data_IF_784911139238
#
_entry.id   IF_784911139238
#
_cell.length_a   1.000
_cell.length_b   1.000
_cell.length_c   1.000
_cell.angle_alpha   90.00
_cell.angle_beta   90.00
_cell.angle_gamma   90.00
#
_symmetry.space_group_name_H-M   'P 1'
#
loop_
_entity.id
_entity.type
_entity.pdbx_description
1 polymer ?
#
# COMPACT_ATOMS: atom_id res chain seq x y z
N UNK A 1 8.81 -18.80 -5.07
CA UNK A 1 7.78 -17.74 -5.42
C UNK A 1 8.21 -16.20 -5.79
N UNK A 2 7.76 -15.69 -5.11
CA UNK A 2 8.17 -14.45 -5.61
C UNK A 2 10.48 -14.24 -6.67
N UNK A 3 11.11 -14.99 -6.06
CA UNK A 3 12.07 -15.50 -6.96
C UNK A 3 11.94 -16.28 -7.99
N UNK A 4 10.90 -16.70 -8.33
CA UNK A 4 10.66 -17.63 -9.48
C UNK A 4 9.67 -17.08 -10.59
N UNK A 5 8.35 -16.67 -10.18
CA UNK A 5 7.52 -15.75 -10.61
C UNK A 5 6.91 -14.79 -10.80
N UNK A 6 7.39 -14.06 -9.86
CA UNK A 6 6.69 -12.97 -9.55
C UNK A 6 6.40 -12.05 -11.28
N UNK A 7 5.31 -11.57 -11.51
CA UNK A 7 5.38 -10.57 -12.70
C UNK A 7 6.01 -9.82 -13.12
N UNK A 8 7.28 -9.26 -12.69
CA UNK A 8 8.17 -8.34 -12.89
C UNK A 8 8.19 -7.37 -13.96
N UNK A 9 7.62 -7.76 -15.40
CA UNK A 9 7.59 -7.18 -16.23
C UNK A 9 6.19 -5.89 -16.10
N UNK A 10 4.79 -7.01 -15.99
CA UNK A 10 3.92 -6.48 -15.72
C UNK A 10 3.62 -5.14 -14.54
N UNK A 11 4.12 -5.80 -13.42
CA UNK A 11 4.21 -4.62 -11.89
C UNK A 11 5.39 -3.69 -12.56
N UNK A 12 6.36 -3.53 -13.13
CA UNK A 12 7.53 -2.38 -13.43
C UNK A 12 6.38 -1.56 -14.60
N UNK A 13 5.69 -1.74 -15.81
CA UNK A 13 4.98 -1.25 -16.45
C UNK A 13 4.12 -0.39 -15.77
N UNK A 14 3.04 -0.83 -14.18
CA UNK A 14 2.53 0.11 -13.30
C UNK A 14 3.31 0.83 -12.54
N UNK A 15 4.40 0.26 -12.24
CA UNK A 15 5.29 1.19 -11.55
C UNK A 15 5.86 2.45 -12.30
N UNK A 16 5.83 2.31 -13.57
CA UNK A 16 6.85 3.00 -14.55
C UNK A 16 5.60 4.48 -14.59
N UNK A 17 4.10 4.40 -14.86
CA UNK A 17 3.24 4.91 -15.30
C UNK A 17 2.74 5.24 -14.28
N UNK A 18 2.67 4.57 -12.49
CA UNK A 18 2.55 5.96 -12.16
C UNK A 18 3.13 6.88 -11.41
N UNK A 19 4.53 7.17 -11.86
CA UNK A 19 5.24 8.25 -11.97
C UNK A 19 4.79 9.56 -12.51
N UNK A 20 4.09 9.06 -13.42
CA UNK A 20 3.24 10.22 -14.12
C UNK A 20 1.77 10.70 -13.99
N UNK A 21 1.45 10.26 -12.74
CA UNK A 21 0.03 10.62 -12.05
C UNK A 21 0.24 11.72 -10.87
N UNK A 22 -0.03 12.80 -11.55
CA UNK A 22 -0.17 13.87 -10.59
C UNK A 22 -1.30 14.35 -9.98
N UNK A 23 -2.38 13.90 -9.63
CA UNK A 23 -3.36 13.61 -8.63
C UNK A 23 -3.85 12.37 -7.95
N UNK A 24 -4.16 12.99 -6.53
CA UNK A 24 -4.40 11.55 -5.68
C UNK A 24 -3.32 10.48 -4.98
N UNK A 25 -2.01 10.64 -5.85
CA UNK A 25 -1.01 9.87 -5.02
C UNK A 25 -0.22 10.51 -4.46
N UNK A 26 0.26 9.85 -3.23
CA UNK A 26 1.14 10.14 -1.93
C UNK A 26 2.43 10.97 -2.49
N UNK A 27 2.84 10.74 -3.53
CA UNK A 27 3.91 11.82 -3.88
C UNK A 27 3.70 13.45 -4.39
N UNK A 28 2.61 13.25 -4.39
CA UNK A 28 1.92 14.44 -4.69
C UNK A 28 1.93 15.77 -3.45
N UNK A 29 1.42 14.70 -1.94
CA UNK A 29 1.89 15.24 -0.74
C UNK A 29 3.19 16.38 -0.54
N UNK A 30 4.31 15.39 -0.82
CA UNK A 30 5.91 15.86 -0.93
C UNK A 30 6.67 14.82 -1.70
N UNK A 31 7.37 15.05 -2.47
CA UNK A 31 8.29 14.94 -3.35
C UNK A 31 9.49 14.07 -2.08
N UNK A 32 10.08 12.58 -2.25
CA UNK A 32 10.48 12.49 -1.55
C UNK A 32 11.85 11.21 -2.82
N UNK A 33 12.99 11.36 -2.72
CA UNK A 33 14.27 11.21 -4.08
C UNK A 33 13.80 9.50 -3.42
N UNK A 34 13.73 8.94 -2.58
CA UNK A 34 13.78 7.34 -2.31
C UNK A 34 12.36 6.85 -2.25
N UNK A 35 11.00 7.29 -3.03
CA UNK A 35 10.00 7.03 -2.34
C UNK A 35 10.07 5.31 -3.67
N UNK A 36 9.89 4.87 -2.99
CA UNK A 36 9.54 3.21 -3.89
C UNK A 36 7.93 3.31 -4.77
N UNK A 37 7.91 2.36 -6.02
CA UNK A 37 6.64 2.49 -6.55
C UNK A 37 5.24 2.05 -5.35
N UNK A 38 3.99 2.66 -5.60
CA UNK A 38 3.16 1.79 -4.49
C UNK A 38 2.66 0.77 -5.47
N UNK A 39 2.42 0.21 -6.80
CA UNK A 39 2.25 -1.06 -8.04
C UNK A 39 3.51 -1.80 -7.30
N UNK A 40 4.60 -1.88 -7.34
CA UNK A 40 5.66 -2.34 -6.68
C UNK A 40 5.85 -2.92 -5.48
N UNK A 41 5.42 -1.91 -4.05
CA UNK A 41 5.50 -2.17 -3.16
C UNK A 41 4.46 -3.08 -2.82
N UNK A 42 3.38 -3.10 -3.42
CA UNK A 42 1.73 -3.32 -2.92
C UNK A 42 2.05 -5.28 -3.25
N UNK A 43 2.52 -5.41 -4.51
CA UNK A 43 2.81 -6.82 -5.42
C UNK A 43 3.53 -7.60 -4.75
N UNK A 44 4.68 -6.89 -4.06
CA UNK A 44 5.72 -7.47 -3.49
C UNK A 44 5.62 -7.79 -1.85
N UNK A 45 5.21 -6.83 -1.47
CA UNK A 45 4.70 -7.14 -0.19
C UNK A 45 3.57 -8.39 0.11
N UNK A 46 2.61 -8.38 -0.72
CA UNK A 46 1.65 -9.41 -1.04
C UNK A 46 2.00 -10.62 -1.45
N UNK A 47 3.14 -10.55 -2.47
CA UNK A 47 3.86 -11.86 -2.92
C UNK A 47 4.48 -12.38 -1.68
N UNK A 48 5.28 -11.34 -0.77
CA UNK A 48 5.92 -11.99 0.41
C UNK A 48 5.39 -12.42 1.85
N UNK A 49 3.99 -12.31 1.89
CA UNK A 49 3.12 -12.84 3.13
C UNK A 49 2.40 -14.08 2.84
N UNK A 50 2.42 -14.63 1.31
CA UNK A 50 1.49 -15.87 1.47
C UNK A 50 2.52 -17.06 1.16
N UNK A 51 2.28 -17.96 1.37
CA UNK A 51 2.95 -18.84 0.98
C UNK A 51 3.47 -19.18 -0.97
N UNK A 52 4.04 -20.09 -0.60
CA UNK A 52 4.90 -20.85 -2.48
C UNK A 52 3.50 -21.59 -3.01
N UNK A 53 2.82 -21.31 -4.58
CA UNK A 53 1.99 -22.36 -4.90
C UNK A 53 2.51 -23.62 -5.05
N UNK A 54 1.73 -24.53 -4.51
CA UNK A 54 2.13 -26.15 -5.13
C UNK A 54 2.09 -26.58 -6.59
N UNK A 55 1.58 -26.10 -7.31
CA UNK A 55 1.04 -26.52 -8.51
C UNK A 55 1.25 -25.03 -9.66
N UNK A 56 0.99 -25.53 -11.05
CA UNK A 56 1.32 -24.62 -12.16
C UNK A 56 -0.07 -23.44 -11.97
N UNK A 57 -1.04 -24.51 -11.76
CA UNK A 57 -2.77 -23.68 -12.07
C UNK A 57 -2.79 -22.36 -10.95
N UNK A 58 -2.09 -23.17 -9.52
CA UNK A 58 -2.17 -22.20 -8.91
C UNK A 58 -1.37 -20.91 -9.06
N UNK A 59 -0.08 -21.46 -9.30
CA UNK A 59 0.94 -20.12 -10.59
C UNK A 59 0.36 -19.23 -10.91
N UNK A 60 -0.41 -19.76 -12.01
CA UNK A 60 -0.55 -18.80 -12.96
C UNK A 60 -1.91 -17.97 -12.34
N UNK A 61 -2.94 -18.81 -11.50
CA UNK A 61 -3.92 -17.90 -11.06
C UNK A 61 -3.14 -16.97 -10.00
N UNK A 62 -2.45 -17.18 -9.26
CA UNK A 62 -1.64 -16.21 -8.30
C UNK A 62 -0.96 -15.28 -9.23
N UNK A 63 0.04 -15.25 -10.09
CA UNK A 63 0.44 -14.57 -11.25
C UNK A 63 -0.59 -13.68 -11.56
N UNK A 64 -1.76 -13.84 -12.08
CA UNK A 64 -2.84 -13.31 -12.55
C UNK A 64 -3.52 -11.96 -11.61
N UNK A 65 -3.33 -12.67 -10.94
CA UNK A 65 -4.01 -11.99 -9.51
C UNK A 65 -2.91 -10.60 -9.01
N UNK A 66 -1.26 -10.97 -8.80
CA UNK A 66 -0.30 -9.89 -8.55
C UNK A 66 -0.57 -8.89 -9.76
N UNK A 67 -0.78 -9.75 -11.07
CA UNK A 67 -0.40 -8.37 -11.89
C UNK A 67 -2.00 -7.35 -11.84
N UNK A 68 -2.82 -7.92 -11.78
CA UNK A 68 -3.98 -7.57 -11.37
C UNK A 68 -4.31 -6.12 -9.86
N UNK A 69 -3.64 -6.98 -9.01
CA UNK A 69 -3.73 -6.10 -7.68
C UNK A 69 -2.45 -4.76 -8.25
N UNK A 70 -1.23 -4.88 -8.80
CA UNK A 70 -0.50 -3.77 -9.30
C UNK A 70 -1.00 -2.64 -10.37
N UNK A 71 -1.94 -2.92 -10.64
CA UNK A 71 -2.99 -1.94 -11.45
C UNK A 71 -2.85 -0.70 -10.70
N UNK A 72 -2.72 0.33 -11.47
CA UNK A 72 -3.54 1.94 -10.42
C UNK A 72 -4.61 1.88 -10.31
N UNK A 73 -5.32 1.70 -11.10
CA UNK A 73 -7.20 1.57 -11.32
C UNK A 73 -7.53 0.64 -9.82
N UNK A 74 -6.56 -0.27 -9.73
CA UNK A 74 -7.25 -1.29 -8.36
C UNK A 74 -6.79 -1.11 -7.09
N UNK A 75 -5.96 0.37 -7.10
CA UNK A 75 -4.85 0.50 -5.86
C UNK A 75 -6.03 0.36 -4.65
N UNK A 76 -7.48 0.66 -4.79
CA UNK A 76 -8.49 1.14 -4.06
C UNK A 76 -9.83 0.35 -4.21
N UNK A 77 -9.81 -0.51 -5.07
CA UNK A 77 -10.95 -1.57 -5.06
C UNK A 77 -10.80 -2.74 -4.21
N UNK A 78 -11.87 -2.70 -2.80
CA UNK A 78 -12.23 -3.21 -2.07
C UNK A 78 -12.31 -4.71 -2.22
N UNK A 79 -12.56 -5.18 -3.01
CA UNK A 79 -12.70 -7.10 -3.45
C UNK A 79 -11.37 -7.53 -3.24
N UNK A 80 -10.32 -6.62 -4.14
CA UNK A 80 -9.23 -7.15 -4.40
C UNK A 80 -8.28 -7.00 -2.89
N UNK A 81 -8.11 -5.83 -2.21
CA UNK A 81 -8.11 -5.45 -0.95
C UNK A 81 -8.50 -6.49 0.23
N UNK A 82 -9.79 -6.80 0.33
CA UNK A 82 -10.23 -8.01 1.01
C UNK A 82 -9.61 -9.06 0.84
N UNK A 83 -9.62 -10.13 -0.19
CA UNK A 83 -9.63 -10.88 -0.98
C UNK A 83 -7.65 -11.24 -0.52
N UNK A 84 -6.93 -9.84 -0.33
CA UNK A 84 -5.70 -9.97 -0.13
C UNK A 84 -4.85 -10.09 1.19
N UNK A 85 -6.16 -10.04 2.11
CA UNK A 85 -6.01 -9.33 3.33
C UNK A 85 -7.03 -10.93 3.82
N UNK A 86 -7.70 -11.39 3.75
CA UNK A 86 -7.93 -13.08 3.61
C UNK A 86 -6.81 -14.08 3.26
N UNK A 87 -6.26 -13.98 2.23
CA UNK A 87 -4.86 -14.96 1.78
C UNK A 87 -4.48 -14.98 2.92
N UNK A 88 -3.64 -13.65 3.02
CA UNK A 88 -2.61 -13.22 4.58
C UNK A 88 -2.90 -14.18 5.47
N UNK A 89 -4.26 -13.82 6.21
CA UNK A 89 -4.98 -14.28 6.85
C UNK A 89 -4.88 -15.45 7.46
N UNK A 90 -5.31 -16.17 6.42
CA UNK A 90 -5.14 -17.70 6.41
C UNK A 90 -4.00 -18.42 6.41
N UNK A 91 -2.94 -17.65 5.77
CA UNK A 91 -1.27 -17.75 5.21
C UNK A 91 -0.39 -17.83 7.16
N UNK A 92 -1.33 -17.08 7.68
CA UNK A 92 -0.57 -16.80 9.22
C UNK A 92 -1.52 -17.09 10.31
N UNK A 93 -2.08 -18.13 9.89
CA UNK A 93 -3.02 -18.61 11.13
C UNK A 93 -4.08 -18.19 12.03
N UNK A 94 -4.42 -16.78 10.83
CA UNK A 94 -5.77 -16.15 11.71
C UNK A 94 -5.35 -14.91 12.49
N UNK A 95 -3.96 -14.42 12.13
CA UNK A 95 -3.52 -13.43 13.06
C UNK A 95 -2.72 -12.75 12.28
N UNK A 96 -3.14 -11.37 12.16
CA UNK A 96 -2.21 -10.02 11.42
C UNK A 96 -0.49 -10.56 11.56
N UNK A 97 -0.02 -10.16 10.31
CA UNK A 97 1.18 -10.25 10.32
C UNK A 97 1.90 -9.00 10.60
N UNK A 98 3.08 -8.82 12.02
CA UNK A 98 3.96 -7.45 12.15
C UNK A 98 4.78 -7.42 10.90
N UNK A 99 4.79 -6.21 10.47
CA UNK A 99 5.48 -5.67 9.38
C UNK A 99 7.00 -5.09 10.08
N UNK A 100 8.03 -5.10 9.72
CA UNK A 100 8.69 -3.45 10.15
C UNK A 100 9.19 -3.10 9.28
N UNK A 101 9.55 -1.79 8.71
CA UNK A 101 9.96 -1.08 8.11
C UNK A 101 10.76 -0.26 8.66
N UNK A 102 12.19 -0.12 8.83
CA UNK A 102 13.50 0.39 9.55
C UNK A 102 13.86 1.67 8.94
N UNK A 103 13.64 1.34 7.71
CA UNK A 103 14.02 2.56 6.63
C UNK A 103 12.82 3.06 5.85
N UNK A 104 12.03 3.33 5.98
CA UNK A 104 10.45 3.58 5.51
C UNK A 104 10.63 4.87 4.69
N UNK A 105 11.42 5.88 4.57
CA UNK A 105 11.68 6.75 3.89
C UNK A 105 10.31 7.95 3.41
N UNK A 106 9.89 7.06 2.01
CA UNK A 106 8.54 8.17 1.67
C UNK A 106 7.65 7.43 2.06
N UNK A 107 7.39 6.31 2.64
CA UNK A 107 6.14 5.37 3.58
C UNK A 107 5.11 4.60 2.38
N UNK A 108 6.15 3.91 1.65
CA UNK A 108 5.06 3.30 0.67
C UNK A 108 4.78 1.60 0.44
N UNK A 109 6.41 1.28 1.52
CA UNK A 109 5.72 -0.23 1.83
C UNK A 109 4.75 -0.34 2.90
N UNK A 110 5.39 0.51 3.95
CA UNK A 110 4.36 0.49 5.39
C UNK A 110 2.72 0.79 4.94
N UNK A 111 2.77 1.93 3.92
CA UNK A 111 1.34 2.07 3.03
C UNK A 111 0.81 0.69 3.08
N UNK A 112 1.23 -0.29 2.23
CA UNK A 112 0.68 -0.82 1.62
C UNK A 112 0.97 -2.50 1.96
N UNK A 113 1.35 -2.19 3.44
CA UNK A 113 1.44 -3.16 4.50
C UNK A 113 0.14 -2.94 5.37
N UNK A 114 -0.13 -1.64 6.01
CA UNK A 114 -1.27 -1.45 6.39
C UNK A 114 -2.50 -1.56 5.53
N UNK A 115 -2.39 -1.38 4.06
CA UNK A 115 -3.57 -1.88 3.33
C UNK A 115 -4.00 -3.42 3.55
N UNK A 116 -3.07 -3.91 3.38
CA UNK A 116 -3.05 -5.72 3.71
C UNK A 116 -3.30 -5.76 4.92
N UNK A 117 -3.90 -5.01 5.82
CA UNK A 117 -4.50 -5.32 7.19
C UNK A 117 -3.06 -5.97 8.15
N UNK A 118 -1.38 -5.64 7.77
CA UNK A 118 -0.66 -5.55 8.82
C UNK A 118 -0.45 -5.04 9.71
N UNK A 119 0.04 -5.43 10.74
CA UNK A 119 0.23 -4.22 11.93
C UNK A 119 2.24 -3.83 11.60
N UNK A 120 1.53 -2.89 11.57
CA UNK A 120 3.01 -1.82 10.47
C UNK A 120 3.48 -1.13 11.57
N UNK A 121 5.18 -1.08 11.52
CA UNK A 121 5.86 -0.39 12.04
C UNK A 121 6.78 0.42 11.05
N UNK A 122 7.09 1.57 11.04
CA UNK A 122 7.68 2.62 10.31
C UNK A 122 8.91 3.13 10.85
N UNK A 123 10.01 3.00 10.45
CA UNK A 123 10.69 3.35 11.28
C UNK A 123 11.63 4.88 10.08
N UNK A 124 12.44 5.94 10.67
CA UNK A 124 13.09 6.78 10.02
C UNK A 124 13.65 7.96 10.73
N UNK A 125 15.21 7.91 10.56
CA UNK A 125 15.78 9.38 11.40
C UNK A 125 15.75 10.61 10.84
N UNK A 126 15.30 10.52 8.92
CA UNK A 126 15.01 12.37 8.93
C UNK A 126 13.91 12.25 9.15
N UNK A 127 14.03 14.06 10.01
CA UNK A 127 12.63 14.45 10.50
C UNK A 127 11.54 14.59 9.29
N UNK A 128 11.94 15.02 8.01
CA UNK A 128 11.06 15.77 7.32
C UNK A 128 10.57 14.43 6.42
N UNK A 129 11.19 12.66 5.87
CA UNK A 129 10.46 11.48 6.29
C UNK A 129 9.60 11.30 7.15
N UNK A 130 10.03 11.54 8.50
CA UNK A 130 9.02 10.95 9.39
C UNK A 130 7.58 11.95 9.77
N UNK A 131 8.07 13.31 9.50
CA UNK A 131 6.83 14.35 8.83
C UNK A 131 6.00 13.34 8.02
N UNK A 132 6.10 12.69 6.43
CA UNK A 132 5.92 12.13 5.61
C UNK A 132 4.80 11.02 5.93
N UNK A 133 5.83 10.30 7.12
CA UNK A 133 5.41 8.94 7.44
C UNK A 133 4.13 9.52 8.50
N UNK A 134 4.22 10.07 8.89
CA UNK A 134 2.59 11.06 10.30
C UNK A 134 1.39 10.86 8.98
N UNK A 135 1.95 11.79 8.73
CA UNK A 135 0.90 12.03 6.82
C UNK A 135 0.69 10.90 6.51
N UNK A 136 1.07 10.02 6.39
CA UNK A 136 0.43 9.02 5.30
C UNK A 136 0.08 7.55 5.78
N UNK A 137 0.56 7.36 7.07
CA UNK A 137 0.63 6.29 8.09
C UNK A 137 -0.69 6.57 8.94
N UNK A 138 -0.58 7.44 9.47
CA UNK A 138 -0.87 7.54 11.25
C UNK A 138 -2.04 8.48 11.15
N UNK A 139 -2.20 9.53 10.26
CA UNK A 139 -3.62 11.17 10.64
C UNK A 139 -4.41 10.54 9.40
N UNK A 140 -3.90 10.12 8.73
CA UNK A 140 -5.56 9.81 7.85
C UNK A 140 -6.24 8.95 8.92
N UNK A 141 -5.68 7.71 9.28
CA UNK A 141 -6.64 6.85 10.13
C UNK A 141 -6.98 7.24 11.52
N UNK A 142 -6.13 8.18 12.41
CA UNK A 142 -6.69 9.06 13.29
C UNK A 142 -7.65 10.45 12.95
N UNK A 143 -7.51 10.85 11.96
CA UNK A 143 -8.21 11.97 11.74
C UNK A 143 -8.98 11.99 10.71
N UNK A 144 -8.95 11.10 9.16
CA UNK A 144 -9.84 11.10 8.38
C UNK A 144 -11.51 11.30 8.56
N UNK A 145 -11.78 10.55 9.56
CA UNK A 145 -12.97 10.18 9.58
C UNK A 145 -13.77 11.30 10.31
N UNK A 146 -12.78 12.21 11.03
CA UNK A 146 -13.53 13.15 11.90
C UNK A 146 -13.45 14.45 11.22
N UNK A 147 -12.33 14.46 9.83
CA UNK A 147 -13.38 15.52 8.94
C UNK A 147 -14.14 15.47 7.74
N UNK A 148 -14.89 14.08 8.26
CA UNK A 148 -16.06 13.88 7.42
C UNK A 148 -16.83 14.23 7.95
N UNK A 149 -17.32 14.67 8.89
CA UNK A 149 -18.33 14.84 9.83
C UNK A 149 -18.29 16.02 10.15
N UNK A 150 -17.23 16.64 10.31
CA UNK A 150 -17.52 18.10 9.92
C UNK A 150 -18.00 19.00 8.99
N UNK A 151 -18.99 19.17 8.92
CA UNK A 151 -19.99 19.96 8.18
C UNK A 151 -19.81 21.04 8.53
N UNK A 152 -19.08 21.52 9.78
CA UNK A 152 -19.26 22.45 10.53
C UNK A 152 -18.07 23.77 9.79
N UNK A 153 -16.89 23.01 9.48
CA UNK A 153 -15.62 23.66 8.52
C UNK A 153 -16.38 25.28 7.28
N UNK A 154 -17.55 24.68 6.96
CA UNK A 154 -18.48 25.27 5.40
C UNK A 154 -19.08 26.51 6.34
N UNK A 155 -19.61 26.18 7.76
CA UNK A 155 -20.54 27.17 8.73
C UNK A 155 -19.73 28.16 8.45
N UNK A 156 -18.20 28.27 8.85
CA UNK A 156 -17.62 29.13 9.31
C UNK A 156 -16.47 29.94 8.83
N UNK A 157 -16.53 29.11 7.06
CA UNK A 157 -16.62 30.23 6.32
C UNK A 157 -17.45 31.15 5.41
N UNK A 158 -19.01 30.76 5.64
CA UNK A 158 -19.89 31.85 5.48
C UNK A 158 -20.11 33.09 6.27
N UNK A 159 -19.69 32.66 7.48
CA UNK A 159 -19.21 33.82 8.59
C UNK A 159 -18.51 35.11 8.16
N UNK A 160 -17.51 34.82 7.23
CA UNK A 160 -16.53 36.01 7.16
C UNK A 160 -16.96 36.03 5.82
#
# INVERSE_FOLDING_TARGET
FIEQSFPVKEVSVESAREKNIRHGHISTLHIWWARRPLASSRATAYAALIPAPKDTEEWDKRRQFIIDFSKWENSLNPVLIEKAREDILEANGGEPLKVLDPFAGGGAIPLEALRLGCETYAGEYNPVAVLILKCTLEYPQKYGKVLKGDEKWEELEREN
#
